data_IF_120602751374
#
_entry.id   IF_120602751374
#
_cell.length_a   1.000
_cell.length_b   1.000
_cell.length_c   1.000
_cell.angle_alpha   90.00
_cell.angle_beta   90.00
_cell.angle_gamma   90.00
#
_symmetry.space_group_name_H-M   'P 1'
#
loop_
_entity.id
_entity.type
_entity.pdbx_description
1 polymer ?
#
# COMPACT_ATOMS: atom_id res chain seq x y z
N UNK A 1 -43.83 34.69 3.29
CA UNK A 1 -43.60 34.18 1.91
C UNK A 1 -42.40 34.84 2.37
N UNK A 2 -41.58 35.67 2.10
CA UNK A 2 -40.50 36.48 1.88
C UNK A 2 -39.21 35.37 2.49
N UNK A 3 -39.84 35.35 3.99
CA UNK A 3 -38.10 34.79 4.63
C UNK A 3 -38.04 33.30 4.25
N UNK A 4 -39.20 33.04 4.41
CA UNK A 4 -39.25 31.07 3.84
C UNK A 4 -38.14 31.12 2.57
N UNK A 5 -38.61 31.56 1.51
CA UNK A 5 -37.76 31.73 0.07
C UNK A 5 -36.64 31.83 0.20
N UNK A 6 -36.22 32.75 0.90
CA UNK A 6 -34.78 33.35 1.50
C UNK A 6 -33.98 31.88 2.21
N UNK A 7 -34.53 31.53 3.45
CA UNK A 7 -33.96 30.29 3.78
C UNK A 7 -34.04 28.90 2.61
N UNK A 8 -34.93 28.83 2.50
CA UNK A 8 -34.79 28.04 0.94
C UNK A 8 -34.01 27.97 0.15
N UNK A 9 -33.42 29.17 -0.75
CA UNK A 9 -32.39 29.87 -1.38
C UNK A 9 -30.85 29.65 -0.60
N UNK A 10 -30.88 29.77 0.38
CA UNK A 10 -29.64 29.98 1.36
C UNK A 10 -29.15 28.40 1.56
N UNK A 11 -30.10 27.69 1.99
CA UNK A 11 -30.00 26.46 2.04
C UNK A 11 -29.66 25.24 0.45
N UNK A 12 -30.42 26.06 -0.03
CA UNK A 12 -29.82 25.23 -1.41
C UNK A 12 -28.52 26.20 -2.22
N UNK A 13 -28.01 26.96 -1.71
CA UNK A 13 -26.80 27.77 -1.93
C UNK A 13 -25.74 26.95 -0.88
N UNK A 14 -26.14 26.61 0.33
CA UNK A 14 -25.31 25.68 1.41
C UNK A 14 -24.67 24.07 0.56
N UNK A 15 -26.18 23.40 0.21
CA UNK A 15 -26.00 21.85 -0.30
C UNK A 15 -25.16 22.20 -1.52
N UNK A 16 -25.58 23.21 -2.49
CA UNK A 16 -24.49 22.83 -3.43
C UNK A 16 -23.06 23.67 -3.41
N UNK A 17 -22.81 24.07 -2.43
CA UNK A 17 -20.99 24.48 -2.16
C UNK A 17 -20.73 23.53 -1.46
N UNK A 18 -20.87 22.75 -0.87
CA UNK A 18 -20.52 21.40 0.02
C UNK A 18 -20.35 20.22 -0.99
N UNK A 19 -20.87 20.12 -2.35
CA UNK A 19 -21.13 19.20 -3.45
C UNK A 19 -20.24 19.50 -4.14
N UNK A 20 -19.28 20.98 -4.29
CA UNK A 20 -18.06 21.02 -4.92
C UNK A 20 -16.54 20.63 -3.54
N UNK A 21 -16.85 20.13 -2.69
CA UNK A 21 -16.07 20.08 -1.67
C UNK A 21 -15.29 18.67 -1.44
N UNK A 22 -15.86 17.97 -2.85
CA UNK A 22 -15.05 16.75 -2.79
C UNK A 22 -13.46 16.63 -3.37
N UNK A 23 -12.59 16.75 -2.27
CA UNK A 23 -11.21 16.86 -2.99
C UNK A 23 -10.67 15.41 -3.00
N UNK A 24 -10.89 15.06 -4.02
CA UNK A 24 -10.55 14.18 -4.88
C UNK A 24 -9.69 13.86 -4.33
N UNK A 25 -8.74 13.31 -3.74
CA UNK A 25 -7.27 12.66 -3.08
C UNK A 25 -6.77 12.19 -4.49
N UNK A 26 -6.18 13.54 -5.48
CA UNK A 26 -5.55 12.70 -6.96
C UNK A 26 -4.57 12.09 -6.20
N UNK A 27 -4.23 10.53 -6.09
CA UNK A 27 -2.91 9.91 -6.38
C UNK A 27 -1.62 10.63 -6.49
N UNK A 28 -1.02 11.24 -5.82
CA UNK A 28 0.70 11.76 -6.57
C UNK A 28 1.12 10.61 -7.09
N UNK A 29 1.85 11.63 -8.19
CA UNK A 29 2.52 10.86 -8.89
C UNK A 29 3.79 11.37 -9.25
N UNK A 30 4.90 10.98 -9.72
CA UNK A 30 6.35 11.23 -10.13
C UNK A 30 5.89 12.11 -11.12
N UNK A 31 5.40 12.48 -12.20
CA UNK A 31 5.46 13.60 -13.40
C UNK A 31 4.92 14.80 -12.54
N UNK A 32 4.49 15.24 -11.67
CA UNK A 32 4.52 16.57 -10.63
C UNK A 32 6.08 16.78 -10.25
N UNK A 33 6.80 16.63 -9.85
CA UNK A 33 8.12 16.61 -9.35
C UNK A 33 8.30 15.46 -8.24
N UNK A 34 9.08 15.90 -7.35
CA UNK A 34 9.35 15.41 -5.98
C UNK A 34 8.46 15.80 -4.88
N UNK A 35 8.35 14.73 -4.94
CA UNK A 35 7.33 14.71 -3.27
C UNK A 35 7.89 15.28 -2.15
N UNK A 36 7.27 16.73 -0.73
CA UNK A 36 7.73 16.51 0.11
C UNK A 36 7.95 15.63 1.16
N UNK A 37 8.80 15.75 1.88
CA UNK A 37 9.55 14.44 2.66
C UNK A 37 8.57 14.25 3.78
N UNK A 38 8.43 13.41 3.76
CA UNK A 38 7.47 12.52 5.09
C UNK A 38 8.16 11.42 5.07
N UNK A 39 8.40 11.75 7.13
CA UNK A 39 8.83 10.91 8.22
C UNK A 39 7.23 10.16 8.79
N UNK A 40 7.38 9.11 8.83
CA UNK A 40 6.36 8.23 9.58
C UNK A 40 6.97 7.61 10.59
N UNK A 41 6.31 8.05 12.36
CA UNK A 41 6.71 7.77 13.49
C UNK A 41 6.79 6.76 13.78
N UNK A 42 7.81 6.49 14.91
CA UNK A 42 8.16 5.23 15.23
C UNK A 42 6.94 4.71 15.33
N UNK A 43 6.03 3.29 16.10
CA UNK A 43 5.45 2.67 16.48
C UNK A 43 5.64 1.69 17.44
N UNK A 44 5.23 2.68 18.81
CA UNK A 44 5.60 2.74 19.78
C UNK A 44 5.38 0.42 20.51
N UNK A 45 4.60 0.36 20.19
CA UNK A 45 3.85 -1.12 20.52
C UNK A 45 5.03 -1.83 20.17
N UNK A 46 6.16 -1.95 18.78
CA UNK A 46 7.02 -2.65 18.00
C UNK A 46 7.94 -3.66 19.42
N UNK A 47 8.28 -4.32 19.08
CA UNK A 47 8.61 -5.81 19.91
C UNK A 47 10.25 -5.66 19.75
N UNK A 48 10.92 -4.95 19.13
CA UNK A 48 12.23 -4.71 19.85
C UNK A 48 13.06 -5.72 18.30
N UNK A 49 12.72 -6.72 18.76
CA UNK A 49 14.00 -7.90 18.22
C UNK A 49 12.98 -8.88 17.24
N UNK A 50 13.19 -9.01 16.48
CA UNK A 50 13.11 -9.96 15.20
C UNK A 50 13.55 -11.19 15.87
N UNK A 51 12.63 -12.33 15.88
CA UNK A 51 12.54 -13.62 16.44
C UNK A 51 13.48 -14.51 15.44
N UNK A 52 14.04 -15.11 15.13
CA UNK A 52 14.51 -15.83 14.08
C UNK A 52 13.44 -17.17 14.09
N UNK A 53 13.04 -17.91 12.64
CA UNK A 53 12.49 -19.26 12.68
C UNK A 53 13.19 -20.34 13.45
N UNK A 54 13.02 -21.07 14.17
CA UNK A 54 13.33 -21.97 14.84
C UNK A 54 13.48 -23.58 13.52
N UNK A 55 14.98 -23.86 14.11
CA UNK A 55 15.45 -25.64 13.08
C UNK A 55 13.94 -26.40 13.40
N UNK A 56 13.22 -26.37 14.13
CA UNK A 56 12.56 -26.99 13.93
C UNK A 56 11.10 -26.24 13.32
N UNK A 57 11.05 -25.37 12.57
CA UNK A 57 10.03 -24.84 11.80
C UNK A 57 9.90 -25.96 10.36
N UNK A 58 8.77 -26.50 10.17
CA UNK A 58 8.42 -27.29 8.95
C UNK A 58 8.68 -26.43 7.63
N UNK A 59 8.99 -25.52 7.61
CA UNK A 59 9.21 -24.57 6.08
C UNK A 59 10.56 -24.93 6.20
N UNK A 60 11.70 -24.95 7.11
CA UNK A 60 13.07 -25.04 7.13
C UNK A 60 13.59 -26.27 7.40
N UNK A 61 12.61 -27.48 7.78
CA UNK A 61 13.01 -28.77 7.72
C UNK A 61 13.35 -29.33 6.01
N UNK A 62 13.93 -30.45 6.07
CA UNK A 62 13.86 -31.24 4.76
C UNK A 62 12.67 -32.30 4.35
N UNK A 63 12.21 -31.74 3.22
CA UNK A 63 11.12 -32.30 2.75
C UNK A 63 10.90 -33.37 1.95
N UNK A 64 12.33 -33.82 1.30
CA UNK A 64 12.65 -34.37 0.07
C UNK A 64 13.32 -35.58 0.35
N UNK A 65 13.19 -36.65 0.00
CA UNK A 65 13.92 -38.01 -0.13
C UNK A 65 15.20 -38.01 -1.21
N UNK A 66 16.20 -38.45 -0.69
CA UNK A 66 17.27 -39.16 -1.70
C UNK A 66 17.92 -38.12 -2.63
N UNK A 67 17.82 -38.30 -3.19
CA UNK A 67 18.52 -36.70 -4.44
C UNK A 67 17.21 -36.09 -5.37
N UNK A 68 16.11 -35.85 -4.55
CA UNK A 68 15.09 -34.95 -5.16
C UNK A 68 15.66 -33.52 -4.94
N UNK A 69 15.24 -32.92 -5.81
CA UNK A 69 15.65 -31.53 -5.84
C UNK A 69 15.12 -30.61 -4.62
N UNK A 70 15.71 -29.64 -3.64
CA UNK A 70 14.90 -29.16 -2.77
C UNK A 70 15.44 -27.16 -2.77
N UNK A 71 14.98 -26.60 -2.41
CA UNK A 71 15.49 -25.42 -2.34
C UNK A 71 15.28 -24.26 -3.85
N UNK A 72 14.96 -25.14 -5.00
CA UNK A 72 14.97 -24.68 -6.51
C UNK A 72 14.93 -23.17 -6.54
N UNK A 73 15.25 -22.68 -7.27
CA UNK A 73 14.84 -21.42 -7.45
C UNK A 73 15.25 -20.99 -8.88
N UNK A 74 14.22 -19.70 -9.69
CA UNK A 74 14.46 -19.29 -11.07
C UNK A 74 14.61 -17.94 -10.86
N UNK A 75 15.65 -17.38 -11.76
CA UNK A 75 15.82 -15.99 -11.98
C UNK A 75 15.58 -15.77 -13.11
N UNK A 76 15.51 -14.48 -13.10
CA UNK A 76 15.65 -13.81 -14.45
C UNK A 76 16.81 -13.90 -15.61
N UNK A 77 16.75 -14.04 -16.57
CA UNK A 77 17.71 -13.88 -17.53
C UNK A 77 18.04 -12.33 -17.76
N UNK A 78 19.18 -11.74 -18.82
CA UNK A 78 19.22 -10.46 -19.16
C UNK A 78 18.24 -10.15 -20.44
N UNK A 79 17.34 -11.43 -21.07
CA UNK A 79 16.57 -10.96 -21.87
C UNK A 79 15.21 -11.96 -21.74
N UNK A 80 14.42 -11.29 -21.92
CA UNK A 80 13.03 -12.24 -21.55
C UNK A 80 12.70 -13.70 -22.16
N UNK A 81 13.33 -13.59 -23.19
CA UNK A 81 13.21 -15.28 -23.45
C UNK A 81 13.82 -16.22 -23.33
N UNK A 82 14.63 -15.83 -22.04
CA UNK A 82 15.23 -17.12 -21.44
C UNK A 82 15.22 -16.91 -19.66
N UNK A 83 15.66 -17.80 -19.10
CA UNK A 83 15.68 -17.98 -17.62
C UNK A 83 16.98 -18.13 -17.05
N UNK A 84 17.43 -17.66 -15.99
CA UNK A 84 18.56 -18.62 -15.20
C UNK A 84 18.49 -19.55 -14.46
N UNK A 85 18.72 -20.70 -14.35
CA UNK A 85 18.23 -21.84 -13.16
C UNK A 85 19.61 -22.39 -12.75
#
# INVERSE_FOLDING_TARGET
>A
MGLVSVCIIALHLVLNLSLLSTSASIIPTTLEGPFKPVTVPLDKSFRGNAVDLPDTDPRVLRIVQDFQPEQISVSLSTTYRSVCY
#
